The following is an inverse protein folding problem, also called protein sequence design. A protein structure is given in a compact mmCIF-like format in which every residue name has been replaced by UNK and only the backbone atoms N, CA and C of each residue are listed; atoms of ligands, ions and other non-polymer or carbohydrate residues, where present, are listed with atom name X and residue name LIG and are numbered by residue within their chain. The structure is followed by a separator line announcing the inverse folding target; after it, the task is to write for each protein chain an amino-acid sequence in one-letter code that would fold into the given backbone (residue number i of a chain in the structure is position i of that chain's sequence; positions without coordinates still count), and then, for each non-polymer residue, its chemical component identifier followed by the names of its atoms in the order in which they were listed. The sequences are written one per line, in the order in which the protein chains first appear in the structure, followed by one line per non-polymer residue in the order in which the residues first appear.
data_IF_563426940639
#
_entry.id   IF_563426940639
#
_cell.length_a   1.000
_cell.length_b   1.000
_cell.length_c   1.000
_cell.angle_alpha   90.00
_cell.angle_beta   90.00
_cell.angle_gamma   90.00
#
_symmetry.space_group_name_H-M   'P 1'
#
loop_
_entity.id
_entity.type
_entity.pdbx_description
1 polymer ?
#
# COMPACT_ATOMS: atom_id res chain seq x y z
N UNK A 1 -40.88 23.60 74.67
CA UNK A 1 -40.69 22.22 74.40
C UNK A 1 -41.68 21.87 72.92
N UNK A 2 -40.77 22.18 71.68
CA UNK A 2 -40.68 21.05 71.20
C UNK A 2 -41.78 21.02 69.95
N UNK A 3 -41.59 20.68 68.60
CA UNK A 3 -40.45 20.19 68.06
C UNK A 3 -40.32 21.23 66.49
N UNK A 4 -39.86 21.63 65.76
CA UNK A 4 -39.83 21.87 64.75
C UNK A 4 -38.64 21.28 64.16
N UNK A 5 -37.91 20.44 64.36
CA UNK A 5 -37.02 19.24 63.85
C UNK A 5 -37.08 18.25 62.50
N UNK A 6 -37.88 18.70 61.76
CA UNK A 6 -37.79 17.44 60.35
C UNK A 6 -38.43 18.85 58.99
N UNK A 7 -37.62 19.76 58.97
CA UNK A 7 -37.53 20.66 57.88
C UNK A 7 -35.98 20.65 57.48
N UNK A 8 -35.24 20.02 58.16
CA UNK A 8 -33.82 19.91 58.34
C UNK A 8 -33.41 18.87 57.17
N UNK A 9 -34.07 17.94 56.91
CA UNK A 9 -33.44 16.78 56.30
C UNK A 9 -33.41 16.59 55.25
N UNK A 10 -33.74 17.49 54.18
CA UNK A 10 -33.82 17.66 52.73
C UNK A 10 -32.64 18.52 51.93
N UNK A 11 -31.77 18.81 52.72
CA UNK A 11 -30.63 19.76 52.42
C UNK A 11 -29.29 19.01 52.04
N UNK A 12 -29.48 17.61 52.17
CA UNK A 12 -27.87 16.58 53.11
C UNK A 12 -27.58 15.90 51.64
N UNK A 13 -27.79 16.15 50.55
CA UNK A 13 -27.46 15.65 49.55
C UNK A 13 -27.29 16.43 47.83
N UNK A 14 -26.41 17.71 48.03
CA UNK A 14 -25.54 18.33 47.30
C UNK A 14 -26.24 17.66 45.83
N UNK A 15 -27.18 17.78 45.20
CA UNK A 15 -27.32 17.13 43.91
C UNK A 15 -26.27 17.65 42.70
N UNK A 16 -26.11 18.86 42.77
CA UNK A 16 -25.67 19.41 41.81
C UNK A 16 -23.98 18.53 41.16
N UNK A 17 -23.63 18.28 41.42
CA UNK A 17 -22.65 17.96 42.14
C UNK A 17 -22.87 16.43 40.84
N UNK A 18 -23.86 15.44 40.64
CA UNK A 18 -24.05 14.64 40.00
C UNK A 18 -24.84 14.94 39.07
N UNK A 19 -25.49 15.82 39.22
CA UNK A 19 -25.89 16.64 37.49
C UNK A 19 -24.64 17.18 36.56
N UNK A 20 -23.74 18.08 37.02
CA UNK A 20 -22.43 18.39 36.60
C UNK A 20 -21.51 17.06 36.13
N UNK A 21 -21.95 16.11 36.81
CA UNK A 21 -20.81 14.79 36.16
C UNK A 21 -21.64 14.08 34.88
N UNK A 22 -22.84 14.12 35.38
CA UNK A 22 -23.24 13.85 34.07
C UNK A 22 -23.49 13.84 32.85
N UNK A 23 -23.25 15.71 32.69
CA UNK A 23 -23.34 16.18 31.78
C UNK A 23 -21.47 16.48 30.98
N UNK A 24 -20.90 16.39 32.26
CA UNK A 24 -19.51 16.34 31.59
C UNK A 24 -19.30 14.72 31.28
N UNK A 25 -19.74 13.58 31.80
CA UNK A 25 -19.39 12.35 30.77
C UNK A 25 -20.31 12.24 29.69
N UNK A 26 -21.39 12.85 29.50
CA UNK A 26 -22.18 13.03 27.89
C UNK A 26 -21.12 13.53 27.17
N UNK A 27 -20.70 15.23 27.83
CA UNK A 27 -19.68 16.19 27.17
C UNK A 27 -18.90 15.27 26.22
N UNK A 28 -17.62 14.27 27.11
CA UNK A 28 -16.90 13.48 26.97
C UNK A 28 -17.27 12.36 25.91
N UNK A 29 -18.16 11.68 25.99
CA UNK A 29 -18.30 10.92 25.05
C UNK A 29 -19.06 11.31 23.38
N UNK A 30 -19.77 12.57 23.61
CA UNK A 30 -19.66 13.41 22.38
C UNK A 30 -18.42 13.69 21.94
N UNK A 31 -17.71 14.07 22.40
CA UNK A 31 -16.56 14.83 22.10
C UNK A 31 -15.69 13.30 21.66
N UNK A 32 -15.60 12.15 22.36
CA UNK A 32 -15.09 11.33 21.75
C UNK A 32 -15.38 10.45 20.70
N UNK A 33 -16.69 10.46 20.63
CA UNK A 33 -17.44 10.30 19.15
C UNK A 33 -17.26 11.20 17.87
N UNK A 34 -17.22 12.47 18.20
CA UNK A 34 -16.81 13.29 17.16
C UNK A 34 -15.12 13.49 16.72
N UNK A 35 -14.27 13.10 17.82
CA UNK A 35 -13.18 12.77 17.47
C UNK A 35 -13.09 11.20 16.74
N UNK A 36 -13.26 10.87 16.70
CA UNK A 36 -13.22 9.32 15.70
C UNK A 36 -13.81 9.33 14.57
N UNK A 37 -15.42 10.09 14.50
CA UNK A 37 -15.74 10.71 13.80
C UNK A 37 -15.02 11.11 12.29
N UNK A 38 -14.74 12.20 13.32
CA UNK A 38 -12.99 13.16 11.96
C UNK A 38 -12.07 12.40 11.76
N UNK A 39 -11.62 11.63 12.77
CA UNK A 39 -10.24 11.11 12.00
C UNK A 39 -10.80 9.58 10.78
N UNK A 40 -12.11 9.84 10.95
CA UNK A 40 -12.84 8.16 9.94
C UNK A 40 -12.71 9.10 8.42
N UNK A 41 -13.24 10.45 8.81
CA UNK A 41 -13.64 11.28 7.42
C UNK A 41 -11.91 11.52 6.98
N UNK A 42 -11.57 12.01 7.75
CA UNK A 42 -9.67 12.75 7.22
C UNK A 42 -9.46 11.23 6.69
N UNK A 43 -9.19 10.28 6.95
CA UNK A 43 -8.63 9.35 6.52
C UNK A 43 -9.09 8.45 5.29
N UNK A 44 -10.53 8.98 5.33
CA UNK A 44 -11.64 8.24 3.77
C UNK A 44 -11.09 9.22 2.82
N UNK A 45 -10.84 10.88 3.21
CA UNK A 45 -10.82 11.44 2.46
C UNK A 45 -9.46 11.86 1.79
N UNK A 46 -8.26 11.48 2.23
CA UNK A 46 -6.95 11.44 2.04
C UNK A 46 -7.02 10.01 1.06
N UNK A 47 -7.43 9.10 1.48
CA UNK A 47 -7.18 7.75 0.39
C UNK A 47 -8.18 7.81 -1.15
N UNK A 48 -9.34 8.58 -0.71
CA UNK A 48 -9.57 9.17 -2.30
C UNK A 48 -8.69 9.60 -3.20
N UNK A 49 -8.08 10.93 -2.31
CA UNK A 49 -6.96 11.50 -3.79
C UNK A 49 -6.10 10.33 -4.15
N UNK A 50 -5.31 9.88 -2.88
CA UNK A 50 -4.04 9.64 -3.89
C UNK A 50 -4.41 8.06 -4.64
N UNK A 51 -5.77 7.72 -3.85
CA UNK A 51 -6.37 6.31 -5.06
C UNK A 51 -6.35 6.85 -6.07
N UNK A 52 -6.94 7.89 -6.35
CA UNK A 52 -6.86 8.59 -7.63
C UNK A 52 -5.60 8.23 -8.47
N UNK A 53 -4.71 8.79 -8.24
CA UNK A 53 -3.17 9.00 -8.56
C UNK A 53 -2.32 7.48 -8.95
N UNK A 54 -2.76 6.34 -7.65
CA UNK A 54 -1.99 5.85 -8.16
C UNK A 54 -3.03 4.82 -9.24
N UNK A 55 -4.30 4.79 -9.52
CA UNK A 55 -4.61 4.43 -10.96
C UNK A 55 -4.85 4.90 -12.01
N UNK A 56 -4.12 6.32 -12.02
CA UNK A 56 -3.69 6.70 -13.03
C UNK A 56 -2.65 6.69 -13.19
N UNK A 57 -1.35 6.20 -12.72
CA UNK A 57 -0.01 5.74 -12.65
C UNK A 57 -0.51 4.29 -13.12
N UNK A 58 -1.19 3.20 -12.80
CA UNK A 58 -1.32 2.15 -13.15
C UNK A 58 -1.58 2.43 -14.15
N UNK A 59 -2.69 3.32 -14.26
CA UNK A 59 -3.61 2.95 -16.15
C UNK A 59 -2.07 3.47 -17.10
N UNK A 60 -1.29 4.44 -16.63
CA UNK A 60 -0.36 4.55 -17.30
C UNK A 60 0.84 3.31 -17.86
N UNK A 61 1.27 2.30 -16.72
CA UNK A 61 1.99 1.46 -16.59
C UNK A 61 1.56 0.45 -17.77
N UNK A 62 0.00 -0.02 -17.71
CA UNK A 62 -0.79 -0.84 -18.61
C UNK A 62 -0.64 -0.17 -20.31
N UNK A 63 -0.35 1.20 -20.25
CA UNK A 63 -0.75 1.51 -21.39
C UNK A 63 0.59 1.29 -22.48
N UNK A 64 2.30 1.63 -21.18
CA UNK A 64 3.32 1.35 -21.78
C UNK A 64 3.42 0.03 -21.82
N UNK A 65 3.44 -1.00 -20.75
CA UNK A 65 3.45 -2.15 -21.36
C UNK A 65 2.91 -2.74 -22.27
N UNK A 66 1.39 -2.57 -22.68
CA UNK A 66 1.37 -2.82 -23.96
C UNK A 66 1.76 -2.42 -25.15
N UNK A 67 2.33 -0.55 -25.50
CA UNK A 67 3.60 -0.67 -26.30
C UNK A 67 4.38 -1.40 -26.55
N UNK A 68 5.47 -1.97 -25.51
CA UNK A 68 6.00 -2.91 -25.47
C UNK A 68 6.06 -3.55 -25.95
N UNK A 69 5.04 -4.54 -25.56
CA UNK A 69 4.98 -5.62 -26.48
C UNK A 69 4.12 -5.70 -27.63
N UNK A 70 3.77 -4.28 -28.01
CA UNK A 70 3.17 -3.81 -29.76
C UNK A 70 5.02 -4.32 -30.48
N UNK A 71 5.75 -3.18 -30.10
CA UNK A 71 6.94 -2.82 -30.69
C UNK A 71 7.53 -3.95 -30.40
N UNK A 72 8.15 -4.59 -29.47
CA UNK A 72 8.65 -6.33 -29.71
C UNK A 72 7.72 -7.46 -30.42
N UNK A 73 6.73 -7.10 -31.04
CA UNK A 73 5.72 -8.11 -31.81
C UNK A 73 6.93 -7.53 -33.31
N UNK A 74 6.09 -6.13 -33.77
CA UNK A 74 6.92 -5.40 -34.60
C UNK A 74 8.47 -5.93 -34.95
N UNK A 75 9.22 -5.68 -34.04
CA UNK A 75 10.44 -5.75 -34.01
C UNK A 75 10.97 -7.37 -34.79
N UNK A 76 10.49 -8.67 -34.12
CA UNK A 76 10.11 -10.24 -34.44
C UNK A 76 9.65 -9.89 -35.30
N UNK A 77 8.40 -9.16 -35.99
CA UNK A 77 8.28 -9.32 -37.44
C UNK A 77 9.65 -8.80 -38.97
N UNK A 78 9.92 -7.72 -38.47
CA UNK A 78 11.05 -7.08 -39.36
C UNK A 78 12.40 -7.97 -38.98
N UNK A 79 12.45 -8.64 -38.36
CA UNK A 79 13.82 -9.44 -38.03
C UNK A 79 13.60 -11.13 -38.08
N UNK A 80 12.42 -11.13 -38.68
CA UNK A 80 12.27 -12.64 -38.95
C UNK A 80 13.04 -13.48 -40.34
N UNK A 81 13.28 -14.71 -39.91
CA UNK A 81 14.20 -14.98 -40.86
C UNK A 81 13.24 -14.57 -42.37
N UNK A 82 12.24 -14.61 -42.55
CA UNK A 82 11.11 -14.76 -43.96
C UNK A 82 11.59 -13.08 -44.28
N UNK A 83 11.53 -12.10 -43.60
CA UNK A 83 11.09 -10.61 -43.73
C UNK A 83 12.67 -9.83 -44.62
N UNK A 84 13.54 -10.95 -43.66
CA UNK A 84 15.30 -10.35 -43.77
C UNK A 84 15.59 -10.87 -45.30
N UNK A 85 14.98 -12.54 -45.36
CA UNK A 85 15.33 -13.07 -46.61
C UNK A 85 14.59 -12.33 -47.96
N UNK A 86 13.71 -11.56 -47.79
CA UNK A 86 12.69 -11.24 -49.00
C UNK A 86 13.54 -9.62 -48.85
N UNK A 87 14.27 -9.14 -47.85
CA UNK A 87 14.70 -7.87 -47.84
C UNK A 87 15.96 -7.94 -48.72
N UNK A 88 16.28 -9.53 -48.12
CA UNK A 88 18.36 -9.55 -48.64
C UNK A 88 18.15 -10.00 -50.33
N UNK A 89 17.21 -10.90 -50.96
CA UNK A 89 17.04 -11.06 -52.50
C UNK A 89 16.46 -9.50 -52.94
N UNK A 90 15.71 -8.44 -52.49
CA UNK A 90 15.97 -7.12 -53.29
C UNK A 90 17.17 -6.56 -52.80
N UNK A 91 18.05 -6.81 -52.05
CA UNK A 91 19.58 -6.15 -52.46
C UNK A 91 20.28 -7.02 -53.14
N UNK A 92 19.58 -8.07 -54.05
CA UNK A 92 20.32 -8.92 -54.80
C UNK A 92 21.36 -9.78 -53.98
N UNK A 93 21.23 -10.33 -53.18
CA UNK A 93 21.83 -10.95 -52.40
C UNK A 93 21.18 -12.77 -52.91
N UNK A 94 21.62 -13.77 -53.22
CA UNK A 94 21.28 -15.07 -52.96
C UNK A 94 21.97 -16.05 -51.86
N UNK A 95 20.74 -17.07 -51.61
CA UNK A 95 21.18 -17.67 -50.75
C UNK A 95 22.30 -19.07 -51.56
N UNK A 96 23.53 -18.93 -50.73
CA UNK A 96 24.53 -19.75 -50.75
C UNK A 96 24.78 -20.93 -50.68
N UNK A 97 24.67 -21.98 -51.29
CA UNK A 97 24.44 -23.26 -51.33
C UNK A 97 26.06 -24.10 -50.67
N UNK A 98 25.70 -25.20 -49.76
CA UNK A 98 26.82 -25.44 -48.95
C UNK A 98 28.05 -25.82 -49.18
N UNK A 99 28.34 -26.27 -51.06
CA UNK A 99 29.30 -26.65 -51.03
C UNK A 99 30.33 -24.77 -51.86
N UNK A 100 29.65 -23.83 -51.39
CA UNK A 100 30.30 -22.55 -51.90
C UNK A 100 30.84 -21.63 -50.50
N UNK A 101 30.50 -22.36 -49.50
CA UNK A 101 30.46 -21.97 -47.98
C UNK A 101 31.95 -22.30 -47.39
N UNK A 102 32.82 -21.11 -47.70
CA UNK A 102 34.25 -21.14 -47.05
C UNK A 102 34.13 -20.64 -45.84
N UNK A 103 35.12 -21.57 -44.61
CA UNK A 103 34.67 -21.82 -43.13
C UNK A 103 36.55 -20.93 -42.46
N UNK A 104 36.19 -19.69 -41.94
CA UNK A 104 37.62 -19.51 -41.70
C UNK A 104 37.66 -19.27 -40.76
N UNK A 105 38.42 -20.04 -39.96
CA UNK A 105 39.19 -20.18 -38.81
C UNK A 105 39.49 -18.98 -37.99
N UNK A 106 39.23 -18.47 -37.54
CA UNK A 106 39.76 -16.74 -36.71
C UNK A 106 39.90 -17.39 -35.02
N UNK A 107 41.55 -17.58 -34.91
CA UNK A 107 42.21 -17.63 -33.46
C UNK A 107 41.18 -16.56 -32.71
N UNK A 108 41.12 -17.32 -31.09
CA UNK A 108 40.62 -16.54 -30.23
C UNK A 108 39.03 -16.34 -30.51
N UNK A 109 38.52 -17.07 -31.32
CA UNK A 109 36.85 -16.64 -31.50
C UNK A 109 36.25 -17.17 -30.60
N UNK A 110 35.28 -16.57 -29.48
CA UNK A 110 34.65 -17.04 -28.53
C UNK A 110 33.60 -17.01 -28.64
N UNK A 111 32.50 -18.27 -29.00
CA UNK A 111 31.22 -18.96 -29.53
C UNK A 111 30.63 -17.97 -28.41
N UNK A 112 29.23 -17.10 -29.20
CA UNK A 112 28.64 -16.31 -28.65
C UNK A 112 27.24 -17.32 -27.92
N UNK A 113 27.37 -17.03 -26.22
CA UNK A 113 26.67 -17.96 -25.49
C UNK A 113 25.41 -18.47 -25.73
N UNK A 114 25.05 -19.90 -25.89
CA UNK A 114 23.52 -20.39 -26.52
C UNK A 114 22.65 -19.38 -25.64
N UNK A 115 21.66 -18.88 -26.81
CA UNK A 115 20.55 -18.52 -26.14
C UNK A 115 19.53 -19.14 -25.45
N UNK A 116 19.49 -19.03 -23.73
CA UNK A 116 18.90 -19.82 -23.00
C UNK A 116 16.89 -19.50 -23.39
N UNK A 117 16.71 -20.48 -24.44
CA UNK A 117 15.10 -19.98 -24.79
C UNK A 117 14.21 -19.82 -23.39
N UNK A 118 14.77 -20.63 -22.11
CA UNK A 118 13.79 -20.96 -21.20
C UNK A 118 14.44 -20.16 -19.91
N UNK A 119 13.60 -19.30 -19.24
CA UNK A 119 14.29 -18.82 -18.04
C UNK A 119 14.30 -20.06 -17.01
N UNK A 120 15.79 -20.03 -16.72
CA UNK A 120 15.66 -20.90 -15.68
C UNK A 120 14.63 -20.11 -14.31
N UNK A 121 14.03 -20.37 -14.09
CA UNK A 121 12.84 -20.58 -12.79
C UNK A 121 13.62 -20.91 -11.87
N UNK A 122 14.03 -19.67 -11.14
CA UNK A 122 14.92 -19.92 -9.35
C UNK A 122 13.35 -19.12 -8.89
N UNK A 123 12.76 -20.55 -8.32
CA UNK A 123 11.79 -20.47 -7.24
C UNK A 123 11.79 -19.11 -6.48
N UNK A 124 12.42 -18.18 -6.95
CA UNK A 124 12.22 -16.93 -5.85
C UNK A 124 11.52 -17.09 -5.09
N UNK A 125 10.72 -17.76 -3.34
CA UNK A 125 9.78 -17.61 -2.95
C UNK A 125 10.55 -16.13 -2.40
N UNK A 126 9.30 -15.01 -3.11
CA UNK A 126 9.12 -13.68 -2.54
C UNK A 126 9.43 -13.57 -1.19
N UNK A 127 11.01 -13.39 -0.53
CA UNK A 127 10.55 -13.42 0.60
C UNK A 127 9.63 -12.26 1.47
N UNK A 128 8.72 -12.90 2.38
CA UNK A 128 7.22 -11.97 2.55
C UNK A 128 7.77 -10.45 2.77
N UNK A 129 7.23 -9.62 2.16
CA UNK A 129 7.80 -8.49 2.52
C UNK A 129 7.47 -8.12 4.34
N UNK A 130 8.26 -7.93 4.89
CA UNK A 130 8.80 -7.79 6.07
C UNK A 130 8.10 -6.81 6.68
N UNK A 131 7.16 -6.55 6.51
CA UNK A 131 6.16 -5.27 7.04
C UNK A 131 6.35 -4.96 8.69
N UNK A 132 7.07 -3.67 8.84
CA UNK A 132 7.40 -3.32 9.78
C UNK A 132 6.18 -3.37 10.78
N UNK A 133 6.65 -4.04 12.24
CA UNK A 133 5.65 -4.15 13.46
C UNK A 133 4.29 -3.55 13.44
N UNK A 134 4.98 -2.04 13.52
CA UNK A 134 3.37 -1.06 13.71
C UNK A 134 2.45 -0.98 12.23
N UNK A 135 2.62 -1.68 11.22
CA UNK A 135 1.22 -1.96 10.57
C UNK A 135 0.76 -3.27 10.93
N UNK A 136 1.47 -4.08 10.88
CA UNK A 136 0.73 -5.53 11.70
C UNK A 136 0.28 -5.31 13.21
N UNK A 137 0.34 -4.31 13.68
CA UNK A 137 -0.01 -4.24 15.54
C UNK A 137 -1.79 -3.91 14.86
N UNK A 138 -2.64 -4.44 16.04
CA UNK A 138 -3.87 -3.95 16.30
C UNK A 138 -4.27 -2.95 16.87
N UNK A 139 -5.34 -2.11 16.18
CA UNK A 139 -5.59 -1.03 16.99
C UNK A 139 -6.35 -1.44 18.02
N UNK A 140 -6.62 -2.29 18.11
CA UNK A 140 -6.90 -3.15 19.94
C UNK A 140 -5.81 -2.98 20.70
N UNK A 141 -4.84 -2.94 20.22
CA UNK A 141 -3.60 -3.31 21.10
C UNK A 141 -2.57 -2.03 21.23
N UNK A 142 -2.82 -1.29 20.50
CA UNK A 142 -2.51 0.28 20.06
C UNK A 142 -3.68 1.33 21.23
N UNK A 143 -4.68 1.05 21.38
CA UNK A 143 -5.68 1.93 22.20
C UNK A 143 -5.93 1.24 23.49
N UNK A 144 -4.82 -0.25 23.95
CA UNK A 144 -5.22 -0.59 25.15
C UNK A 144 -3.49 0.13 25.97
N UNK A 145 -2.62 0.21 25.45
CA UNK A 145 -1.33 0.79 25.91
C UNK A 145 -1.43 2.29 25.61
N UNK A 146 -2.02 3.09 24.84
CA UNK A 146 -2.76 4.47 25.31
C UNK A 146 -3.52 4.58 26.14
N UNK A 147 -4.42 4.19 26.36
CA UNK A 147 -5.45 4.30 27.47
C UNK A 147 -4.75 4.07 28.99
N UNK A 148 -3.78 3.08 28.92
CA UNK A 148 -3.26 3.05 30.41
C UNK A 148 -1.87 4.38 30.26
N UNK A 149 -1.74 5.43 29.75
CA UNK A 149 -1.29 6.49 30.22
C UNK A 149 -2.16 7.88 30.67
N UNK A 150 -3.58 7.68 30.66
CA UNK A 150 -4.24 8.47 30.71
C UNK A 150 -4.85 8.21 32.11
N UNK A 151 -4.08 8.70 33.32
CA UNK A 151 -4.13 8.37 34.70
C UNK A 151 -4.64 10.12 34.71
N UNK A 152 -6.21 9.76 34.80
CA UNK A 152 -6.58 11.34 35.25
C UNK A 152 -6.38 11.60 36.97
N UNK A 153 -5.49 12.35 37.53
CA UNK A 153 -4.90 12.46 38.67
C UNK A 153 -5.79 13.57 39.35
N UNK A 154 -7.02 12.70 39.84
CA UNK A 154 -7.90 13.39 40.73
C UNK A 154 -7.45 13.04 42.29
N UNK A 155 -6.16 13.55 42.31
CA UNK A 155 -6.39 14.23 43.73
C UNK A 155 -5.14 15.46 43.81
N UNK A 156 -5.83 16.46 44.14
CA UNK A 156 -5.49 17.84 45.26
C UNK A 156 -6.81 18.33 45.32
N UNK A 157 -7.92 18.20 46.00
CA UNK A 157 -8.68 19.26 47.36
C UNK A 157 -9.06 18.99 48.06
N UNK A 158 -8.54 18.88 49.24
CA UNK A 158 -8.46 18.91 50.65
C UNK A 158 -7.35 19.11 51.23
N UNK A 159 -7.08 20.11 51.83
CA UNK A 159 -6.85 20.42 53.06
C UNK A 159 -7.73 21.42 53.51
#
# INVERSE_FOLDING_TARGET
MNHLETFAQTYAQAPWRKQLQLIGLFSLVLVSIALVAGIYLNVSAKASAVGRDIQAMQRETEILDRDIEDLQSQLAIVLSYDDMEARAHKLGFEPVPAEQTVYLNIPGYTARPPVTLAPNIQRTLPSAPVLPAQYTESLFDWARRNMGSISFSLSEVRQ
#
